data_IF_160894793932
#
_entry.id   IF_160894793932
#
_cell.length_a   1.000
_cell.length_b   1.000
_cell.length_c   1.000
_cell.angle_alpha   90.00
_cell.angle_beta   90.00
_cell.angle_gamma   90.00
#
_symmetry.space_group_name_H-M   'P 1'
#
loop_
_entity.id
_entity.type
_entity.pdbx_description
1 polymer ?
#
# COMPACT_ATOMS: atom_id res chain seq x y z
N UNK A 1 -2.10 -14.72 28.97
CA UNK A 1 -0.77 -14.78 28.31
C UNK A 1 -1.34 -14.85 26.41
N UNK A 2 -1.69 -14.30 25.99
CA UNK A 2 -2.40 -13.98 24.80
C UNK A 2 -1.65 -13.09 23.96
N UNK A 3 -0.65 -12.39 24.18
CA UNK A 3 0.53 -11.10 23.30
C UNK A 3 1.40 -12.09 22.42
N UNK A 4 1.58 -13.40 22.90
CA UNK A 4 2.50 -14.04 22.34
C UNK A 4 2.28 -14.40 20.42
N UNK A 5 0.61 -14.82 20.34
CA UNK A 5 -0.04 -15.38 19.09
C UNK A 5 -0.13 -14.63 18.10
N UNK A 6 -0.83 -13.09 18.08
CA UNK A 6 -0.92 -12.06 17.39
C UNK A 6 0.25 -11.38 16.48
N UNK A 7 0.99 -11.26 17.46
CA UNK A 7 3.00 -11.23 17.64
C UNK A 7 3.46 -11.61 16.20
N UNK A 8 3.36 -13.44 16.80
CA UNK A 8 3.71 -14.42 15.51
C UNK A 8 3.23 -14.36 14.28
N UNK A 9 2.09 -14.11 14.39
CA UNK A 9 1.41 -13.71 13.20
C UNK A 9 1.38 -12.61 12.52
N UNK A 10 1.90 -11.63 12.89
CA UNK A 10 2.29 -10.68 12.39
C UNK A 10 3.34 -10.66 11.52
N UNK A 11 4.25 -10.90 12.91
CA UNK A 11 5.77 -10.94 12.13
C UNK A 11 5.82 -12.13 11.25
N UNK A 12 5.11 -13.22 11.22
CA UNK A 12 5.14 -14.29 9.64
C UNK A 12 4.50 -13.36 8.76
N UNK A 13 3.14 -12.96 8.16
CA UNK A 13 2.79 -12.21 8.00
C UNK A 13 3.78 -10.88 7.18
N UNK A 14 4.45 -9.87 8.30
CA UNK A 14 5.57 -8.89 7.53
C UNK A 14 6.62 -9.65 6.76
N UNK A 15 6.81 -10.87 7.33
CA UNK A 15 7.63 -11.43 6.45
C UNK A 15 7.59 -12.09 5.12
N UNK A 16 6.49 -12.40 4.89
CA UNK A 16 6.22 -12.81 3.66
C UNK A 16 5.60 -11.69 2.98
N UNK A 17 4.94 -11.07 3.36
CA UNK A 17 4.71 -9.80 2.50
C UNK A 17 6.23 -9.44 2.42
N UNK A 18 7.35 -8.86 3.08
CA UNK A 18 8.56 -8.25 2.78
C UNK A 18 9.41 -9.28 1.58
N UNK A 19 9.27 -10.52 1.96
CA UNK A 19 10.01 -11.36 1.04
C UNK A 19 9.30 -11.52 -0.78
N UNK A 20 7.99 -11.18 -0.83
CA UNK A 20 7.25 -10.33 -2.18
C UNK A 20 7.54 -9.27 -2.54
N UNK A 21 7.54 -8.40 -1.95
CA UNK A 21 8.00 -7.25 -2.51
C UNK A 21 9.02 -6.43 -2.54
N UNK A 22 10.22 -7.56 -1.77
CA UNK A 22 11.74 -6.79 -2.30
C UNK A 22 12.01 -6.87 -3.24
N UNK A 23 12.14 -7.96 -4.39
CA UNK A 23 12.27 -7.83 -5.67
C UNK A 23 11.91 -7.06 -6.61
N UNK A 24 10.84 -6.16 -6.28
CA UNK A 24 10.19 -4.93 -6.40
C UNK A 24 10.95 -3.77 -6.64
N UNK A 25 11.36 -4.03 -5.23
CA UNK A 25 12.59 -2.53 -4.98
C UNK A 25 11.63 -2.03 -3.95
N UNK A 26 10.95 -2.83 -2.86
CA UNK A 26 9.87 -2.73 -2.15
C UNK A 26 11.16 -2.45 -0.85
N UNK A 27 11.41 -1.69 -0.07
CA UNK A 27 12.17 -1.71 1.93
C UNK A 27 11.07 -1.56 2.58
N UNK A 28 11.63 -2.46 3.66
CA UNK A 28 11.11 -2.20 5.02
C UNK A 28 11.19 -1.11 5.47
N UNK A 29 10.26 -0.26 5.98
CA UNK A 29 10.35 1.33 6.57
C UNK A 29 10.86 0.64 8.55
N UNK A 30 11.78 1.53 8.84
CA UNK A 30 11.88 1.12 10.23
C UNK A 30 11.11 1.63 11.38
N UNK A 31 10.58 2.81 10.43
CA UNK A 31 10.21 3.54 10.93
C UNK A 31 8.28 3.25 10.61
N UNK A 32 7.37 3.33 11.56
CA UNK A 32 6.02 3.06 11.32
C UNK A 32 5.54 4.39 11.62
N UNK A 33 5.18 5.07 10.63
CA UNK A 33 4.24 6.31 10.45
C UNK A 33 2.88 5.88 10.42
N UNK A 34 1.71 6.49 10.93
CA UNK A 34 0.64 6.38 10.36
C UNK A 34 -0.33 5.97 11.71
N UNK A 35 0.01 6.49 13.42
CA UNK A 35 -0.70 6.04 14.28
C UNK A 35 -0.56 4.37 14.95
N UNK A 36 -1.60 4.50 16.25
CA UNK A 36 -0.94 2.78 16.48
C UNK A 36 -1.69 1.89 15.84
N UNK A 37 -2.27 1.83 14.78
CA UNK A 37 -3.00 0.10 13.72
C UNK A 37 -1.85 0.56 12.91
N UNK A 38 -0.89 1.13 12.09
CA UNK A 38 -0.11 0.54 10.98
C UNK A 38 1.03 -0.39 12.24
N UNK A 39 1.60 -1.67 11.76
CA UNK A 39 1.99 -2.04 12.44
C UNK A 39 3.42 -2.59 11.28
N UNK A 40 3.14 -2.20 9.87
CA UNK A 40 4.27 -2.67 9.01
C UNK A 40 4.05 -1.59 7.94
N UNK A 41 5.27 -1.00 7.16
CA UNK A 41 4.82 -0.16 6.18
C UNK A 41 6.37 -1.01 5.01
N UNK A 42 6.07 -0.88 4.07
CA UNK A 42 7.13 -1.11 2.87
C UNK A 42 6.87 0.23 1.84
N UNK A 43 8.36 0.59 1.69
CA UNK A 43 8.33 1.73 0.73
C UNK A 43 9.09 1.40 -0.53
N UNK A 44 8.97 2.37 -1.73
CA UNK A 44 9.52 2.10 -3.20
C UNK A 44 9.91 3.21 -3.63
N UNK A 45 11.06 4.00 -3.41
CA UNK A 45 11.00 5.00 -3.80
C UNK A 45 11.67 5.27 -5.56
N UNK A 46 10.79 6.34 -6.29
CA UNK A 46 11.13 7.00 -7.52
C UNK A 46 11.63 7.97 -7.27
N UNK A 47 12.43 8.42 -8.60
CA UNK A 47 12.74 10.51 -7.91
C UNK A 47 11.88 11.14 -7.88
N UNK A 48 10.82 11.30 -8.49
CA UNK A 48 9.31 11.90 -8.27
C UNK A 48 8.28 11.15 -7.68
N UNK A 49 8.61 10.21 -6.65
CA UNK A 49 7.22 9.80 -6.14
C UNK A 49 7.65 8.34 -4.97
N UNK A 50 6.60 8.12 -4.15
CA UNK A 50 7.11 6.83 -3.14
C UNK A 50 5.85 6.32 -3.15
N UNK A 51 6.28 4.81 -3.64
CA UNK A 51 4.93 3.75 -3.85
C UNK A 51 4.98 3.34 -2.23
N UNK A 52 4.16 3.03 -1.72
CA UNK A 52 3.97 3.01 -0.02
C UNK A 52 3.27 1.28 0.05
N UNK A 53 3.11 0.75 0.94
CA UNK A 53 2.22 -0.57 0.97
C UNK A 53 2.29 -0.55 2.73
N UNK A 54 1.16 -0.31 3.44
CA UNK A 54 1.30 -0.37 4.78
C UNK A 54 0.09 -1.70 4.78
N UNK A 55 0.36 -2.40 5.99
CA UNK A 55 -0.24 -3.25 7.03
C UNK A 55 -0.60 -2.80 8.17
N UNK A 56 -1.62 -2.77 8.10
CA UNK A 56 -2.47 -2.00 9.30
C UNK A 56 -4.15 -2.67 9.60
N UNK A 57 -3.66 -2.71 11.11
CA UNK A 57 -5.72 -2.77 11.92
C UNK A 57 -6.37 -2.50 11.53
N UNK A 58 -8.08 -3.66 11.33
CA UNK A 58 -8.92 -2.62 10.99
C UNK A 58 -9.65 -1.52 11.95
N UNK A 59 -10.07 -0.30 11.76
CA UNK A 59 -10.48 0.59 13.15
C UNK A 59 -11.62 0.22 14.00
N UNK A 60 -12.15 -0.95 13.64
CA UNK A 60 -12.85 -1.69 14.97
C UNK A 60 -12.67 -2.95 14.94
N UNK A 61 -11.90 -3.61 14.58
CA UNK A 61 -11.44 -5.35 14.56
C UNK A 61 -10.50 -5.53 14.15
N UNK A 62 -9.73 -5.67 15.70
CA UNK A 62 -8.20 -5.92 15.41
C UNK A 62 -7.68 -7.32 14.95
N UNK A 63 -8.71 -8.19 15.28
CA UNK A 63 -8.91 -9.41 14.58
C UNK A 63 -8.50 -9.50 13.14
N UNK A 64 -8.70 -8.34 12.25
CA UNK A 64 -8.88 -7.94 11.00
C UNK A 64 -7.92 -7.39 10.44
N UNK A 65 -7.05 -6.92 9.33
CA UNK A 65 -6.12 -6.14 8.96
C UNK A 65 -6.29 -5.99 7.43
N UNK A 66 -5.45 -4.83 7.15
CA UNK A 66 -5.76 -4.31 5.61
C UNK A 66 -4.31 -4.36 5.01
N UNK A 67 -4.23 -4.68 3.90
CA UNK A 67 -3.13 -4.21 3.00
C UNK A 67 -3.21 -2.85 2.19
N UNK A 68 -2.62 -1.82 2.60
CA UNK A 68 -3.81 -0.17 1.86
C UNK A 68 -2.36 -0.52 1.12
N UNK A 69 -2.31 0.32 -0.25
CA UNK A 69 -1.60 0.61 -1.43
C UNK A 69 -1.66 2.23 -1.55
N UNK A 70 -0.59 2.83 -1.26
CA UNK A 70 -0.69 4.36 -1.39
C UNK A 70 0.20 4.95 -2.50
N UNK A 71 0.37 5.91 -2.80
CA UNK A 71 1.12 6.52 -3.73
C UNK A 71 1.56 8.06 -3.15
N UNK A 72 2.60 8.43 -2.32
CA UNK A 72 2.90 10.12 -1.75
C UNK A 72 3.87 10.35 -2.86
N UNK A 73 3.38 11.84 -3.60
CA UNK A 73 4.26 12.86 -4.57
C UNK A 73 4.81 13.97 -3.87
N UNK A 74 6.11 14.36 -4.27
CA UNK A 74 6.96 15.32 -3.89
C UNK A 74 6.25 16.55 -5.08
N UNK A 75 5.11 17.18 -5.12
CA UNK A 75 5.08 18.13 -6.24
C UNK A 75 5.29 19.24 -5.45
N UNK A 76 5.56 20.58 -6.04
CA UNK A 76 5.68 21.93 -5.83
C UNK A 76 5.84 22.28 -4.39
N UNK A 77 6.56 21.24 -3.82
CA UNK A 77 7.29 22.10 -2.14
C UNK A 77 5.96 21.31 -1.25
N UNK A 78 4.98 20.72 -1.97
CA UNK A 78 4.23 19.68 -1.18
C UNK A 78 3.87 18.70 -1.02
N UNK A 79 3.91 17.44 0.06
CA UNK A 79 3.70 16.35 -0.04
C UNK A 79 1.93 15.95 -0.34
N UNK A 80 1.31 15.43 -1.72
CA UNK A 80 0.42 15.34 -1.53
C UNK A 80 0.40 13.12 -1.87
N UNK A 81 -0.79 12.92 -1.06
CA UNK A 81 -0.97 11.50 -0.94
C UNK A 81 -2.10 11.21 -1.92
N UNK A 82 -2.11 10.32 -2.70
CA UNK A 82 -3.46 9.54 -3.26
C UNK A 82 -3.92 8.26 -2.59
N UNK A 83 -4.74 8.70 -2.01
CA UNK A 83 -5.90 7.66 -0.78
C UNK A 83 -5.95 6.41 -1.29
N UNK A 84 -5.52 5.37 -0.38
CA UNK A 84 -4.81 4.19 -1.02
C UNK A 84 -6.01 3.01 -1.57
N UNK A 85 -5.26 2.38 -2.22
CA UNK A 85 -6.20 0.85 -2.54
C UNK A 85 -6.38 -0.25 -1.71
N UNK A 86 -7.19 -0.61 -1.22
CA UNK A 86 -7.03 -1.85 0.01
C UNK A 86 -6.86 -2.88 -0.95
N UNK A 87 -6.17 -3.48 -1.14
CA UNK A 87 -5.86 -4.70 -2.00
C UNK A 87 -6.82 -6.29 -1.79
N UNK A 88 -8.02 -6.23 -0.76
CA UNK A 88 -9.14 -7.25 -0.86
C UNK A 88 -9.97 -6.69 -2.10
N UNK A 89 -10.06 -5.24 -1.93
CA UNK A 89 -10.63 -4.88 -3.05
C UNK A 89 -10.09 -4.93 -4.47
N UNK A 90 -9.17 -4.28 -4.70
CA UNK A 90 -8.39 -4.70 -6.05
C UNK A 90 -8.34 -5.94 -6.39
N UNK A 91 -8.37 -7.12 -5.41
CA UNK A 91 -8.63 -8.37 -5.65
C UNK A 91 -9.59 -9.37 -5.89
N UNK A 92 -10.96 -8.26 -5.64
CA UNK A 92 -11.96 -8.71 -5.23
C UNK A 92 -12.05 -9.50 -4.66
N UNK A 93 -11.42 -10.04 -3.42
CA UNK A 93 -11.42 -11.25 -2.49
C UNK A 93 -12.34 -11.12 -1.27
N UNK A 94 -12.12 -11.74 0.02
CA UNK A 94 -12.61 -11.45 1.24
C UNK A 94 -11.55 -10.89 2.29
N UNK A 95 -12.22 -10.20 3.24
CA UNK A 95 -11.18 -9.32 4.41
C UNK A 95 -9.88 -10.79 5.04
N UNK A 96 -9.30 -10.00 5.32
CA UNK A 96 -8.04 -10.97 6.39
C UNK A 96 -8.29 -10.75 7.90
N UNK A 97 -7.68 -12.07 7.83
CA UNK A 97 -8.38 -12.35 9.86
C UNK A 97 -7.22 -12.72 10.32
N UNK A 98 -6.26 -11.92 10.86
CA UNK A 98 -5.36 -12.82 12.32
C UNK A 98 -5.86 -13.63 12.96
N UNK A 99 -5.27 -14.65 12.75
CA UNK A 99 -5.52 -15.76 13.50
C UNK A 99 -5.03 -15.81 14.96
N UNK A 100 -6.35 -15.71 16.12
CA UNK A 100 -5.83 -15.60 17.32
C UNK A 100 -6.19 -16.97 18.24
N UNK A 101 -6.45 -17.95 17.76
CA UNK A 101 -6.67 -19.65 18.54
C UNK A 101 -5.15 -19.77 18.66
N UNK A 102 -4.90 -20.61 19.70
CA UNK A 102 -3.57 -21.67 20.07
C UNK A 102 -3.74 -22.91 19.28
N UNK A 103 -2.36 -23.57 19.43
CA UNK A 103 -1.82 -24.87 19.08
C UNK A 103 -0.95 -24.60 17.50
N UNK A 104 -0.98 -26.38 17.26
CA UNK A 104 -0.35 -26.51 16.16
C UNK A 104 -1.43 -26.05 14.53
N UNK A 105 -2.64 -25.83 14.41
CA UNK A 105 -3.17 -25.16 13.69
C UNK A 105 -3.20 -24.05 13.59
N UNK A 106 -2.41 -22.96 14.97
CA UNK A 106 -2.72 -21.61 14.72
C UNK A 106 -1.39 -21.30 13.61
N UNK A 107 -0.43 -22.08 13.75
CA UNK A 107 0.96 -21.79 12.92
C UNK A 107 0.31 -21.96 11.26
N UNK A 108 -0.19 -23.10 11.07
CA UNK A 108 -0.43 -22.95 9.82
C UNK A 108 -1.49 -22.15 9.27
N UNK A 109 -2.77 -21.75 10.26
CA UNK A 109 -3.20 -20.94 9.69
C UNK A 109 -3.03 -19.54 8.99
N UNK A 110 -1.35 -19.25 10.43
CA UNK A 110 -1.09 -17.92 9.93
C UNK A 110 -0.45 -17.94 8.87
N UNK A 111 0.46 -19.10 8.81
CA UNK A 111 1.17 -19.42 7.43
C UNK A 111 0.32 -19.46 6.27
N UNK A 112 -1.09 -19.73 6.09
CA UNK A 112 -1.95 -19.75 4.92
C UNK A 112 -2.39 -17.92 4.99
N UNK A 113 -2.69 -17.80 5.79
CA UNK A 113 -3.18 -16.46 5.28
C UNK A 113 -2.81 -15.26 5.06
N UNK A 114 -0.74 -15.28 5.61
CA UNK A 114 -0.26 -14.88 4.77
C UNK A 114 0.37 -14.94 4.07
N UNK A 115 0.64 -16.41 3.52
CA UNK A 115 0.72 -16.79 1.85
C UNK A 115 -0.64 -16.14 1.11
N UNK A 116 -1.57 -15.90 1.21
CA UNK A 116 -2.96 -15.62 0.75
C UNK A 116 -2.39 -13.90 0.22
N UNK A 117 -2.53 -13.34 1.34
CA UNK A 117 -2.13 -11.59 1.27
C UNK A 117 -0.79 -11.70 0.54
N UNK A 118 -0.01 -12.03 0.57
CA UNK A 118 1.52 -12.02 -0.38
C UNK A 118 1.33 -12.48 -1.91
N UNK A 119 0.48 -13.65 -2.45
CA UNK A 119 -0.09 -14.24 -3.32
C UNK A 119 -1.27 -12.56 -3.89
N UNK A 120 -2.07 -12.36 -3.44
CA UNK A 120 -2.63 -11.16 -3.85
C UNK A 120 -2.19 -10.12 -4.29
N UNK A 121 -1.16 -9.66 -2.89
CA UNK A 121 -0.15 -8.82 -3.24
C UNK A 121 0.52 -8.78 -4.91
N UNK A 122 1.00 -9.41 -4.75
CA UNK A 122 2.16 -9.76 -5.98
C UNK A 122 1.03 -9.80 -7.15
N UNK A 123 0.04 -9.91 -7.22
CA UNK A 123 -0.66 -9.76 -8.41
C UNK A 123 -1.38 -8.89 -8.62
N UNK A 124 -1.66 -8.08 -7.95
CA UNK A 124 -1.52 -6.37 -7.67
C UNK A 124 -0.63 -5.20 -7.72
N UNK A 125 0.75 -5.65 -7.79
CA UNK A 125 1.81 -5.06 -7.96
C UNK A 125 1.98 -3.89 -8.88
N UNK A 126 1.44 -4.53 -10.18
CA UNK A 126 0.75 -3.68 -11.60
C UNK A 126 0.14 -2.77 -11.39
N UNK A 127 -0.47 -2.46 -10.09
CA UNK A 127 -1.09 -1.23 -9.83
C UNK A 127 -0.42 -0.05 -9.40
N UNK A 128 0.47 0.36 -9.12
CA UNK A 128 1.56 1.07 -9.00
C UNK A 128 1.90 1.52 -10.40
N UNK A 129 2.07 0.52 -11.39
CA UNK A 129 2.73 1.18 -12.55
C UNK A 129 2.09 1.33 -13.56
N UNK A 130 0.48 1.70 -13.37
CA UNK A 130 -0.46 2.82 -13.67
C UNK A 130 -0.10 4.21 -13.43
N UNK A 131 0.78 4.10 -12.28
CA UNK A 131 1.51 5.53 -11.90
C UNK A 131 2.59 5.33 -11.66
N UNK A 132 3.32 5.28 -13.28
CA UNK A 132 4.70 5.33 -13.13
C UNK A 132 5.37 6.53 -13.55
N UNK A 133 4.77 7.40 -14.08
CA UNK A 133 4.97 8.24 -15.06
C UNK A 133 4.03 9.22 -14.16
N UNK A 134 4.63 10.65 -14.83
CA UNK A 134 3.33 11.86 -13.76
C UNK A 134 2.18 11.91 -15.05
N UNK A 135 2.43 12.06 -16.32
CA UNK A 135 1.55 11.66 -17.01
C UNK A 135 0.82 10.69 -17.07
N UNK A 136 1.40 9.51 -16.81
CA UNK A 136 -0.15 8.25 -16.71
C UNK A 136 -0.55 8.88 -15.17
N UNK A 137 -0.42 9.49 -14.51
CA UNK A 137 -0.78 9.59 -12.69
C UNK A 137 -1.86 10.43 -13.08
N UNK A 138 -1.48 11.56 -14.08
CA UNK A 138 -2.67 12.31 -14.28
C UNK A 138 -3.94 11.67 -15.48
N UNK A 139 -3.49 10.97 -16.08
CA UNK A 139 -4.22 10.51 -16.90
C UNK A 139 -5.51 9.44 -15.67
N UNK A 140 -4.66 8.95 -14.76
CA UNK A 140 -5.41 7.65 -13.91
C UNK A 140 -6.47 8.90 -13.20
N UNK A 141 -6.07 9.89 -12.25
CA UNK A 141 -6.37 10.76 -11.74
C UNK A 141 -8.26 11.28 -12.60
N UNK A 142 -7.66 11.38 -14.01
CA UNK A 142 -8.90 12.09 -14.62
C UNK A 142 -9.97 10.97 -15.09
N UNK A 143 -10.07 9.03 -14.42
CA UNK A 143 -10.86 8.26 -14.67
C UNK A 143 -11.59 8.38 -13.50
N UNK A 144 -12.66 7.86 -13.65
CA UNK A 144 -14.06 7.80 -12.45
C UNK A 144 -13.36 6.43 -11.91
N UNK A 145 -12.45 5.99 -12.45
CA UNK A 145 -11.78 4.24 -11.24
C UNK A 145 -11.14 4.97 -10.01
N UNK A 146 -10.43 6.03 -10.38
CA UNK A 146 -9.27 6.72 -9.45
C UNK A 146 -10.12 7.17 -7.99
N UNK A 147 -11.39 6.90 -7.86
CA UNK A 147 -12.39 6.93 -6.75
C UNK A 147 -12.24 7.94 -5.74
N UNK A 148 -11.63 9.54 -6.29
CA UNK A 148 -11.54 10.32 -5.74
C UNK A 148 -9.79 10.60 -5.27
N UNK A 149 -8.95 11.27 -5.80
CA UNK A 149 -9.47 12.54 -5.80
C UNK A 149 -9.75 13.28 -7.62
N UNK A 150 -10.60 13.54 -8.37
CA UNK A 150 -10.58 13.71 -9.68
C UNK A 150 -10.47 14.83 -10.02
N UNK A 151 -10.70 15.22 -11.73
CA UNK A 151 -10.56 16.70 -12.16
C UNK A 151 -10.81 17.52 -11.50
N UNK A 152 -10.01 18.29 -11.03
CA UNK A 152 -10.13 19.77 -10.07
C UNK A 152 -9.67 19.10 -8.80
N UNK A 153 -9.50 18.29 -8.02
CA UNK A 153 -8.57 18.23 -7.20
C UNK A 153 -7.21 18.67 -7.01
N UNK A 154 -6.71 19.42 -5.70
CA UNK A 154 -5.39 19.49 -5.47
C UNK A 154 -4.16 18.99 -6.18
N UNK A 155 -4.32 17.56 -5.91
CA UNK A 155 -3.15 16.90 -6.79
C UNK A 155 -3.89 16.54 -8.03
N UNK A 156 -4.72 16.52 -8.65
CA UNK A 156 -4.88 16.43 -10.17
C UNK A 156 -3.83 17.75 -10.91
N UNK A 157 -4.73 19.10 -9.95
CA UNK A 157 -4.24 20.59 -10.59
C UNK A 157 -2.75 20.41 -10.23
N UNK A 158 -1.68 20.31 -8.89
CA UNK A 158 -0.20 20.17 -8.94
C UNK A 158 0.34 19.54 -9.88
N UNK A 159 -0.47 18.02 -10.43
CA UNK A 159 0.11 17.11 -11.47
C UNK A 159 0.10 17.48 -12.71
N UNK A 160 -0.83 18.34 -13.48
CA UNK A 160 -0.54 18.81 -14.44
C UNK A 160 0.15 20.27 -14.30
N UNK A 161 0.15 21.40 -13.26
CA UNK A 161 1.41 22.24 -13.36
C UNK A 161 2.09 21.43 -12.98
N UNK A 162 3.26 20.25 -12.62
CA UNK A 162 4.29 19.99 -12.76
C UNK A 162 4.46 19.44 -14.18
N UNK A 163 3.93 18.34 -14.61
CA UNK A 163 3.65 18.11 -16.01
C UNK A 163 4.07 19.49 -16.93
N UNK A 164 3.26 20.49 -16.92
CA UNK A 164 3.43 21.85 -18.13
C UNK A 164 4.73 22.28 -17.49
N UNK A 165 5.72 22.20 -16.02
CA UNK A 165 6.80 23.03 -15.91
C UNK A 165 7.49 22.33 -16.87
N UNK A 166 7.45 21.05 -16.63
CA UNK A 166 8.54 20.00 -17.24
C UNK A 166 8.59 20.57 -18.77
N UNK A 167 7.71 20.25 -19.64
CA UNK A 167 7.39 20.90 -21.46
C UNK A 167 8.47 22.16 -21.55
N UNK A 168 7.83 22.86 -20.71
CA UNK A 168 8.26 24.78 -20.83
C UNK A 168 10.32 24.75 -20.90
N UNK A 169 10.45 23.11 -20.09
CA UNK A 169 12.15 23.42 -19.52
C UNK A 169 12.86 22.95 -20.58
N UNK A 170 11.90 21.73 -21.75
CA UNK A 170 12.63 21.10 -22.78
C UNK A 170 13.09 22.18 -23.78
N UNK A 171 14.46 21.94 -24.34
CA UNK A 171 14.73 22.70 -25.30
C UNK A 171 14.00 22.87 -26.88
#
# INVERSE_FOLDING_TARGET
MAKGTAANCVARLSEAIGSTVAPAGFDRNPEIFGGDRVFRRFRRRHGWKVDIIDLAHRRMEPSFFDVGLFVCFQLEDYEHQLDGQSLVQLVGGDEYRLVTSFGFLHDWRCARTARRAANDLSRSLHWFDRLATPRQCLDFLGTPESLSPGPGSPIYIAMREHLLRADRQRP
#
